data_IF_036044834192
#
_entry.id   IF_036044834192
#
_cell.length_a   1.000
_cell.length_b   1.000
_cell.length_c   1.000
_cell.angle_alpha   90.00
_cell.angle_beta   90.00
_cell.angle_gamma   90.00
#
_symmetry.space_group_name_H-M   'P 1'
#
loop_
_entity.id
_entity.type
_entity.pdbx_description
1 polymer ?
#
# COMPACT_ATOMS: atom_id res chain seq x y z
N UNK A 1 -37.04 62.18 -38.15
CA UNK A 1 -35.56 62.42 -36.57
C UNK A 1 -34.86 60.73 -36.92
N UNK A 2 -33.84 61.11 -36.76
CA UNK A 2 -33.08 59.58 -37.06
C UNK A 2 -33.32 58.41 -35.88
N UNK A 3 -33.81 57.25 -36.00
CA UNK A 3 -33.55 56.28 -35.04
C UNK A 3 -32.90 55.02 -36.01
N UNK A 4 -31.83 54.66 -35.58
CA UNK A 4 -30.61 53.52 -36.29
C UNK A 4 -31.18 51.66 -35.99
N UNK A 5 -31.03 51.04 -36.57
CA UNK A 5 -31.14 49.48 -36.38
C UNK A 5 -29.99 49.22 -35.12
N UNK A 6 -30.39 47.98 -34.70
CA UNK A 6 -29.12 47.38 -33.94
C UNK A 6 -30.14 45.82 -33.97
N UNK A 7 -29.55 44.75 -34.30
CA UNK A 7 -29.76 43.97 -34.34
C UNK A 7 -29.13 43.19 -32.93
N UNK A 8 -29.27 42.26 -32.22
CA UNK A 8 -29.04 42.01 -30.59
C UNK A 8 -29.12 40.19 -31.13
N UNK A 9 -28.30 39.51 -31.30
CA UNK A 9 -27.44 38.59 -31.46
C UNK A 9 -27.84 37.49 -30.35
N UNK A 10 -28.68 36.64 -30.22
CA UNK A 10 -28.75 35.82 -28.60
C UNK A 10 -27.19 35.21 -28.72
N UNK A 11 -26.60 35.40 -28.45
CA UNK A 11 -25.41 34.03 -27.85
C UNK A 11 -25.61 33.56 -26.84
N UNK A 12 -26.27 32.46 -26.81
CA UNK A 12 -26.05 30.80 -26.13
C UNK A 12 -24.59 31.05 -25.89
N UNK A 13 -24.27 31.58 -23.95
CA UNK A 13 -22.87 31.12 -23.55
C UNK A 13 -23.63 29.90 -23.24
N UNK A 14 -22.73 28.53 -23.87
CA UNK A 14 -22.25 27.23 -23.41
C UNK A 14 -21.12 27.36 -22.62
N UNK A 15 -21.61 27.65 -21.31
CA UNK A 15 -20.66 27.17 -20.14
C UNK A 15 -19.53 25.65 -20.69
N UNK A 16 -19.35 25.88 -20.94
CA UNK A 16 -17.97 24.47 -21.69
C UNK A 16 -17.50 24.17 -20.00
N UNK A 17 -17.91 22.75 -19.37
CA UNK A 17 -17.69 22.48 -18.32
C UNK A 17 -16.36 21.60 -18.70
N UNK A 18 -15.27 22.17 -18.17
CA UNK A 18 -13.68 21.46 -18.68
C UNK A 18 -14.36 20.56 -17.72
N UNK A 19 -14.55 18.83 -17.72
CA UNK A 19 -14.40 17.82 -17.50
C UNK A 19 -12.27 17.45 -17.86
N UNK A 20 -11.61 17.81 -16.54
CA UNK A 20 -10.40 17.22 -16.98
C UNK A 20 -10.27 15.83 -16.67
N UNK A 21 -10.92 15.27 -17.99
CA UNK A 21 -9.97 13.86 -17.99
C UNK A 21 -8.70 13.80 -17.13
N UNK A 22 -9.13 13.11 -16.10
CA UNK A 22 -7.57 12.66 -15.36
C UNK A 22 -6.86 11.83 -16.85
N UNK A 23 -5.74 12.19 -17.33
CA UNK A 23 -5.21 11.01 -17.96
C UNK A 23 -4.97 9.56 -17.18
N UNK A 24 -5.47 8.50 -17.33
CA UNK A 24 -4.76 7.75 -16.93
C UNK A 24 -3.99 7.30 -17.75
N UNK A 25 -2.51 7.09 -17.64
CA UNK A 25 -1.45 7.26 -17.81
C UNK A 25 -1.46 5.74 -17.92
N UNK A 26 -1.86 4.87 -19.62
CA UNK A 26 -1.52 3.77 -19.54
C UNK A 26 -0.70 2.81 -19.16
N UNK A 27 -0.64 2.25 -18.16
CA UNK A 27 0.57 1.81 -17.17
C UNK A 27 1.15 0.97 -18.78
N UNK A 28 0.73 0.45 -19.70
CA UNK A 28 1.18 -0.05 -21.27
C UNK A 28 2.32 0.79 -21.60
N UNK A 29 1.86 2.47 -21.60
CA UNK A 29 2.78 3.49 -21.81
C UNK A 29 4.32 3.25 -20.79
N UNK A 30 4.23 2.53 -19.82
CA UNK A 30 5.25 2.93 -18.99
C UNK A 30 6.09 2.22 -19.16
N UNK A 31 5.67 0.61 -19.57
CA UNK A 31 6.46 -0.40 -19.73
C UNK A 31 6.88 -0.59 -21.07
N UNK A 32 6.28 -0.10 -21.87
CA UNK A 32 6.46 -0.06 -23.34
C UNK A 32 7.95 1.27 -23.86
N UNK A 33 7.68 2.05 -22.74
CA UNK A 33 8.99 3.45 -22.99
C UNK A 33 9.99 2.86 -22.23
N UNK A 34 10.38 2.18 -21.56
CA UNK A 34 11.61 1.92 -20.62
C UNK A 34 12.06 0.40 -20.97
N UNK A 35 13.13 0.39 -21.64
CA UNK A 35 13.97 -0.61 -21.62
C UNK A 35 14.33 -1.46 -20.58
N UNK A 36 13.78 -2.98 -19.98
CA UNK A 36 14.40 -3.07 -18.98
C UNK A 36 13.53 -3.93 -18.32
N UNK A 37 13.85 -4.51 -17.05
CA UNK A 37 13.19 -5.36 -16.00
C UNK A 37 11.85 -4.61 -15.37
N UNK A 38 10.61 -4.45 -15.32
CA UNK A 38 9.98 -4.06 -14.23
C UNK A 38 9.63 -5.62 -13.24
N UNK A 39 9.40 -4.34 -12.18
CA UNK A 39 9.45 -5.46 -11.00
C UNK A 39 7.75 -4.36 -10.64
N UNK A 40 6.44 -5.69 -9.90
CA UNK A 40 5.34 -5.05 -9.69
C UNK A 40 5.24 -5.35 -8.16
N UNK A 41 4.97 -4.33 -7.07
CA UNK A 41 5.40 -4.60 -5.73
C UNK A 41 4.04 -4.18 -5.58
N UNK A 42 3.25 -4.97 -4.68
CA UNK A 42 1.88 -4.75 -3.41
C UNK A 42 2.31 -5.62 -2.22
N UNK A 43 1.47 -4.61 -1.36
CA UNK A 43 1.30 -5.18 -0.01
C UNK A 43 -0.11 -5.08 0.76
N UNK A 44 -0.03 -5.52 1.86
CA UNK A 44 -1.06 -5.17 2.78
C UNK A 44 -2.32 -5.36 1.95
N UNK A 45 -2.46 -6.58 1.46
CA UNK A 45 -4.03 -7.34 0.92
C UNK A 45 -4.66 -7.56 1.31
N UNK A 46 -4.73 -7.72 2.83
CA UNK A 46 -5.54 -8.17 3.32
C UNK A 46 -6.94 -9.18 3.49
N UNK A 47 -6.30 -10.04 2.02
CA UNK A 47 -7.14 -11.01 1.48
C UNK A 47 -8.06 -11.78 2.82
N UNK A 48 -9.44 -12.20 2.23
CA UNK A 48 -10.51 -12.64 3.18
C UNK A 48 -11.11 -13.65 1.99
N UNK A 49 -10.79 -14.90 2.56
CA UNK A 49 -11.32 -15.50 1.45
C UNK A 49 -13.45 -15.70 1.73
N UNK A 50 -13.86 -15.31 0.30
CA UNK A 50 -15.23 -15.34 0.53
C UNK A 50 -16.26 -16.34 1.30
N UNK A 51 -15.81 -17.80 1.81
CA UNK A 51 -16.09 -18.60 2.26
C UNK A 51 -16.46 -18.35 3.98
N UNK A 52 -15.08 -17.36 4.54
CA UNK A 52 -15.07 -16.97 5.59
C UNK A 52 -15.90 -15.61 6.05
N UNK A 53 -17.16 -15.01 5.08
CA UNK A 53 -18.15 -14.33 5.75
C UNK A 53 -19.32 -14.44 4.81
N UNK A 54 -20.00 -13.74 5.14
CA UNK A 54 -21.66 -13.88 4.25
C UNK A 54 -22.12 -12.63 3.74
N UNK A 55 -20.89 -11.69 4.29
CA UNK A 55 -21.26 -10.16 3.87
C UNK A 55 -22.54 -9.50 4.58
N UNK A 56 -22.71 -10.25 5.48
CA UNK A 56 -23.81 -9.23 6.54
C UNK A 56 -23.72 -7.97 6.87
N UNK A 57 -24.81 -7.29 7.08
CA UNK A 57 -24.36 -5.94 7.57
C UNK A 57 -23.84 -5.82 8.55
N UNK A 58 -23.71 -6.60 9.90
CA UNK A 58 -23.02 -6.66 10.65
C UNK A 58 -21.57 -6.93 10.72
N UNK A 59 -21.30 -7.27 9.60
CA UNK A 59 -19.91 -7.82 9.51
C UNK A 59 -19.24 -6.42 8.07
N UNK A 60 -20.39 -5.71 7.42
CA UNK A 60 -20.30 -4.51 6.55
C UNK A 60 -19.88 -3.04 7.51
N UNK A 61 -20.82 -3.33 8.51
CA UNK A 61 -20.71 -2.00 9.89
C UNK A 61 -19.03 -2.34 10.59
N UNK A 62 -19.15 -3.43 11.06
CA UNK A 62 -17.61 -4.15 11.38
C UNK A 62 -16.40 -3.34 10.91
N UNK A 63 -16.40 -3.53 9.30
CA UNK A 63 -15.27 -3.26 8.57
C UNK A 63 -15.14 -1.81 8.41
N UNK A 64 -16.33 -0.90 8.54
CA UNK A 64 -17.02 0.59 8.26
C UNK A 64 -15.88 1.01 9.50
N UNK A 65 -15.84 0.65 10.48
CA UNK A 65 -15.31 0.75 11.75
C UNK A 65 -13.79 0.47 11.89
N UNK A 66 -13.53 -0.54 10.78
CA UNK A 66 -11.80 -0.31 10.56
C UNK A 66 -11.30 0.48 10.07
N UNK A 67 -10.15 0.54 10.03
CA UNK A 67 -9.32 1.16 9.21
C UNK A 67 -8.92 1.76 8.06
N UNK A 68 -10.77 1.39 7.23
CA UNK A 68 -10.75 2.00 6.06
C UNK A 68 -10.62 1.05 4.65
N UNK A 69 -9.98 -0.54 5.45
CA UNK A 69 -9.81 -1.72 4.12
C UNK A 69 -11.17 -1.98 3.96
N UNK A 70 -11.15 -2.10 2.80
CA UNK A 70 -12.47 -2.67 1.90
C UNK A 70 -12.39 -4.58 1.67
N UNK A 71 -12.40 -5.05 3.14
CA UNK A 71 -12.10 -6.40 3.04
C UNK A 71 -13.32 -7.42 2.73
N UNK A 72 -14.46 -6.78 2.23
CA UNK A 72 -15.25 -7.21 1.63
C UNK A 72 -15.67 -7.28 0.11
N UNK A 73 -14.30 -6.89 -0.45
CA UNK A 73 -13.92 -6.93 -1.85
C UNK A 73 -12.48 -6.99 -1.94
N UNK A 74 -11.80 -7.28 -0.93
CA UNK A 74 -10.40 -8.03 -0.60
C UNK A 74 -10.10 -8.80 -2.36
N UNK A 75 -10.79 -10.12 -2.43
CA UNK A 75 -11.09 -11.17 -3.54
C UNK A 75 -11.20 -10.21 -4.47
N UNK A 76 -12.10 -9.48 -4.99
CA UNK A 76 -11.95 -8.88 -6.27
C UNK A 76 -10.69 -7.91 -6.67
N UNK A 77 -9.96 -7.00 -6.20
CA UNK A 77 -9.32 -6.19 -5.79
C UNK A 77 -7.79 -7.40 -6.11
N UNK A 78 -8.03 -8.33 -5.52
CA UNK A 78 -6.59 -9.63 -6.07
C UNK A 78 -6.75 -10.05 -7.23
N UNK A 79 -8.02 -10.31 -7.19
CA UNK A 79 -8.29 -11.05 -9.01
C UNK A 79 -8.02 -9.49 -9.84
N UNK A 80 -8.33 -8.67 -9.84
CA UNK A 80 -8.16 -7.54 -10.47
C UNK A 80 -6.81 -7.06 -10.95
N UNK A 81 -5.44 -7.43 -9.65
CA UNK A 81 -4.32 -7.17 -9.44
C UNK A 81 -3.67 -8.51 -10.40
N UNK A 82 -3.60 -9.10 -10.61
CA UNK A 82 -3.34 -10.53 -10.70
C UNK A 82 -4.22 -10.30 -12.47
N UNK A 83 -5.05 -9.84 -12.49
CA UNK A 83 -5.22 -10.00 -14.20
C UNK A 83 -4.73 -8.50 -14.94
N UNK A 84 -4.14 -7.66 -14.12
CA UNK A 84 -3.10 -6.62 -14.18
C UNK A 84 -2.06 -7.33 -14.56
N UNK A 85 -1.13 -7.85 -13.79
CA UNK A 85 -0.15 -8.39 -13.69
C UNK A 85 0.36 -9.67 -14.58
N UNK A 86 -0.59 -10.42 -14.97
CA UNK A 86 -0.69 -11.49 -15.95
C UNK A 86 -0.59 -10.33 -17.59
N UNK A 87 -1.35 -9.46 -17.59
CA UNK A 87 -1.42 -8.97 -18.81
C UNK A 87 -0.01 -7.87 -19.12
N UNK A 88 0.40 -6.82 -18.13
CA UNK A 88 1.38 -6.86 -17.83
C UNK A 88 2.91 -7.40 -18.60
N UNK A 89 2.79 -8.41 -17.66
CA UNK A 89 3.73 -9.86 -17.46
C UNK A 89 5.43 -9.18 -17.13
N UNK A 90 5.04 -8.85 -16.01
CA UNK A 90 6.33 -8.32 -15.54
C UNK A 90 7.71 -9.29 -15.05
N UNK A 91 8.78 -8.72 -15.03
CA UNK A 91 9.55 -9.60 -14.33
C UNK A 91 9.26 -10.51 -13.23
N UNK A 92 9.10 -9.82 -12.35
CA UNK A 92 8.23 -10.11 -11.25
C UNK A 92 7.20 -9.58 -10.48
N UNK A 93 6.19 -10.10 -9.50
CA UNK A 93 5.31 -10.17 -8.56
C UNK A 93 5.85 -9.85 -7.50
N UNK A 94 5.84 -8.44 -6.46
CA UNK A 94 6.62 -8.76 -5.38
C UNK A 94 5.11 -8.75 -3.86
N UNK A 95 5.23 -9.71 -3.23
CA UNK A 95 4.13 -8.86 -1.94
C UNK A 95 4.80 -9.10 -0.84
N UNK A 96 5.02 -7.84 0.05
CA UNK A 96 5.67 -7.26 1.05
C UNK A 96 5.01 -7.95 2.33
N UNK A 97 4.15 -8.31 2.17
CA UNK A 97 3.93 -8.68 3.73
C UNK A 97 1.71 -8.35 3.60
N UNK A 98 1.26 -8.83 5.21
CA UNK A 98 0.07 -8.69 4.70
C UNK A 98 -0.75 -9.11 4.12
N UNK A 99 -0.89 -10.70 3.65
CA UNK A 99 -1.05 -11.29 2.18
C UNK A 99 -2.78 -11.31 3.01
N UNK A 100 -3.09 -11.66 3.73
CA UNK A 100 -4.21 -12.06 4.82
C UNK A 100 -4.60 -11.61 5.50
N UNK A 101 -6.37 -11.14 5.77
CA UNK A 101 -6.81 -10.19 6.76
C UNK A 101 -6.49 -10.40 8.15
N UNK A 102 -6.13 -11.60 8.80
CA UNK A 102 -5.85 -12.10 10.02
C UNK A 102 -5.39 -13.20 10.00
N UNK A 103 -4.42 -14.06 8.71
CA UNK A 103 -4.12 -15.60 9.19
C UNK A 103 -4.46 -16.65 8.76
N UNK A 104 -5.91 -16.47 8.11
CA UNK A 104 -6.94 -17.46 8.00
C UNK A 104 -5.95 -18.37 7.41
N UNK A 105 -6.40 -19.81 7.40
CA UNK A 105 -5.26 -20.69 6.62
C UNK A 105 -6.42 -21.10 5.08
N UNK A 106 -7.57 -20.51 5.39
CA UNK A 106 -8.23 -21.03 4.23
C UNK A 106 -8.02 -19.20 3.09
N UNK A 107 -7.65 -18.17 3.78
CA UNK A 107 -7.52 -17.37 3.39
C UNK A 107 -6.09 -17.11 2.45
N UNK A 108 -5.12 -17.90 3.13
CA UNK A 108 -3.76 -18.39 2.64
C UNK A 108 -3.55 -18.74 1.47
N UNK A 109 -4.48 -20.42 1.36
CA UNK A 109 -4.93 -21.43 0.31
C UNK A 109 -5.50 -20.88 -0.67
N UNK A 110 -6.39 -20.20 -0.79
CA UNK A 110 -6.70 -19.42 -2.30
C UNK A 110 -5.96 -18.26 -2.42
N UNK A 111 -5.10 -17.55 -1.73
CA UNK A 111 -4.72 -17.13 -2.54
C UNK A 111 -3.33 -17.13 -3.25
N UNK A 112 -2.90 -18.32 -2.59
CA UNK A 112 -1.54 -19.44 -3.05
C UNK A 112 -2.20 -20.01 -4.25
N UNK A 113 -3.51 -20.31 -4.55
CA UNK A 113 -4.01 -21.07 -5.61
C UNK A 113 -3.88 -20.16 -6.85
N UNK A 114 -4.69 -18.62 -6.28
CA UNK A 114 -4.67 -17.94 -6.93
C UNK A 114 -3.24 -16.89 -7.32
N UNK A 115 -1.61 -16.99 -6.67
CA UNK A 115 -0.57 -16.75 -7.55
C UNK A 115 0.09 -17.65 -8.16
N UNK A 116 -0.34 -19.02 -7.95
CA UNK A 116 0.07 -20.27 -9.10
C UNK A 116 -0.45 -20.10 -10.48
N UNK A 117 -1.56 -18.96 -10.62
CA UNK A 117 -1.74 -18.22 -11.74
C UNK A 117 -0.81 -17.53 -12.30
N UNK A 118 -0.21 -16.65 -11.65
CA UNK A 118 0.66 -15.62 -12.37
C UNK A 118 1.99 -16.22 -12.32
N UNK A 119 2.65 -17.55 -11.66
CA UNK A 119 3.93 -18.11 -11.66
C UNK A 119 3.84 -18.97 -13.23
N UNK A 120 2.68 -19.70 -13.29
CA UNK A 120 1.91 -20.60 -14.71
C UNK A 120 2.18 -19.49 -16.01
N UNK A 121 1.72 -18.21 -15.81
CA UNK A 121 2.09 -17.18 -16.92
C UNK A 121 3.96 -16.72 -17.37
N UNK A 122 5.08 -17.61 -16.47
CA UNK A 122 6.10 -16.91 -16.45
C UNK A 122 6.74 -16.22 -15.37
N UNK A 123 5.61 -15.24 -14.54
CA UNK A 123 6.25 -14.27 -13.61
C UNK A 123 6.78 -14.81 -12.54
N UNK A 124 7.59 -14.44 -11.74
CA UNK A 124 8.49 -14.93 -10.89
C UNK A 124 7.55 -13.84 -9.25
N UNK A 125 6.73 -14.85 -8.53
CA UNK A 125 6.03 -14.27 -7.40
C UNK A 125 6.97 -14.45 -6.41
N UNK A 126 7.12 -13.27 -5.37
CA UNK A 126 7.94 -13.56 -4.22
C UNK A 126 7.05 -12.83 -3.43
N UNK A 127 6.82 -13.43 -2.11
CA UNK A 127 5.99 -13.67 -0.94
C UNK A 127 6.90 -13.39 0.61
N UNK A 128 6.70 -12.15 0.97
CA UNK A 128 7.43 -12.48 3.17
C UNK A 128 5.61 -12.45 3.79
N UNK A 129 5.76 -12.43 5.02
CA UNK A 129 4.46 -12.69 5.91
C UNK A 129 4.89 -11.14 6.44
N UNK A 130 3.09 -10.91 6.68
CA UNK A 130 3.22 -9.64 7.61
C UNK A 130 2.79 -9.71 8.82
N UNK A 131 2.47 -8.91 10.04
CA UNK A 131 2.40 -9.21 11.17
C UNK A 131 0.67 -9.94 11.70
N UNK A 132 -0.29 -10.23 10.18
CA UNK A 132 -1.81 -10.06 10.25
C UNK A 132 -1.07 -12.03 10.11
N UNK A 133 -0.25 -12.39 9.60
CA UNK A 133 -0.34 -13.91 8.36
C UNK A 133 -0.30 -15.02 9.62
N UNK A 134 0.06 -15.06 10.30
CA UNK A 134 1.47 -15.92 10.98
C UNK A 134 0.76 -16.32 12.58
N UNK A 135 0.26 -17.18 13.12
CA UNK A 135 -0.38 -17.53 14.56
C UNK A 135 -1.18 -16.69 14.67
N UNK A 136 -2.05 -15.71 14.09
CA UNK A 136 -2.81 -15.24 14.52
C UNK A 136 -3.88 -15.23 14.86
N UNK A 137 -4.37 -15.05 16.53
CA UNK A 137 -5.32 -15.59 17.52
C UNK A 137 -6.76 -14.81 17.27
N UNK A 138 -6.68 -13.59 16.03
CA UNK A 138 -8.05 -13.10 15.46
C UNK A 138 -8.30 -13.63 14.24
N UNK A 139 -7.94 -15.33 14.22
CA UNK A 139 -8.91 -15.50 12.41
C UNK A 139 -10.24 -16.14 12.77
N UNK A 140 -10.99 -15.06 11.96
CA UNK A 140 -12.02 -15.51 11.98
C UNK A 140 -13.13 -15.59 10.75
N UNK A 141 -14.05 -16.46 11.12
CA UNK A 141 -15.52 -16.20 10.08
C UNK A 141 -16.69 -15.58 10.55
N UNK A 142 -16.92 -14.80 10.06
CA UNK A 142 -17.96 -13.73 10.23
C UNK A 142 -19.61 -14.49 9.45
N UNK A 143 -20.88 -15.08 10.17
CA UNK A 143 -21.76 -15.14 9.92
C UNK A 143 -23.25 -14.20 10.03
N UNK A 144 -23.77 -13.96 9.76
CA UNK A 144 -24.81 -13.07 10.38
C UNK A 144 -24.30 -11.69 11.32
N UNK A 145 -24.98 -11.98 12.20
CA UNK A 145 -24.32 -11.16 13.66
C UNK A 145 -23.41 -11.90 14.85
N UNK A 146 -22.79 -12.96 14.40
CA UNK A 146 -21.59 -13.29 15.00
C UNK A 146 -20.54 -13.37 14.45
N UNK A 147 -19.50 -13.77 15.04
CA UNK A 147 -18.02 -13.93 14.97
C UNK A 147 -17.68 -15.55 15.61
N UNK A 148 -17.13 -16.44 14.67
CA UNK A 148 -16.53 -17.46 15.22
C UNK A 148 -14.85 -17.70 14.79
N UNK A 149 -14.48 -18.32 15.80
CA UNK A 149 -13.14 -18.66 15.17
C UNK A 149 -12.47 -19.20 14.36
N UNK A 150 -11.75 -19.39 13.31
CA UNK A 150 -11.17 -20.19 12.12
C UNK A 150 -9.55 -20.56 12.83
N UNK A 151 -9.38 -21.89 11.58
CA UNK A 151 -7.56 -21.99 12.42
C UNK A 151 -6.78 -20.96 11.48
N UNK A 152 -5.83 -20.86 12.19
CA UNK A 152 -4.81 -20.08 11.41
C UNK A 152 -3.67 -20.99 10.77
N UNK A 153 -2.27 -20.27 10.55
CA UNK A 153 -1.23 -21.07 10.46
C UNK A 153 0.38 -21.02 10.88
N UNK A 154 0.91 -21.81 11.35
CA UNK A 154 2.23 -21.91 11.26
C UNK A 154 3.31 -20.92 10.60
N UNK A 155 4.64 -21.03 10.99
CA UNK A 155 5.89 -20.73 9.75
C UNK A 155 5.69 -21.85 8.98
N UNK A 156 6.21 -22.60 9.39
CA UNK A 156 6.10 -24.15 8.51
C UNK A 156 5.16 -24.09 7.53
N UNK A 157 3.80 -24.16 8.02
CA UNK A 157 2.61 -23.76 7.11
C UNK A 157 2.55 -22.75 5.62
N UNK A 158 3.02 -21.27 6.27
CA UNK A 158 3.28 -20.46 5.72
C UNK A 158 4.10 -20.74 4.25
N UNK A 159 5.44 -21.22 4.97
CA UNK A 159 6.66 -21.47 3.97
C UNK A 159 5.80 -22.80 2.63
N UNK A 160 5.16 -23.89 3.59
CA UNK A 160 5.03 -24.84 3.04
C UNK A 160 3.69 -24.29 1.85
N UNK A 161 2.62 -23.37 2.46
CA UNK A 161 2.01 -23.02 1.22
C UNK A 161 2.32 -22.12 0.05
N UNK A 162 3.18 -21.03 0.04
CA UNK A 162 4.27 -20.47 -0.01
C UNK A 162 5.06 -20.79 -1.23
N UNK A 163 5.72 -22.13 -1.15
CA UNK A 163 6.56 -22.51 -1.08
C UNK A 163 7.35 -22.55 -2.80
N UNK A 164 6.27 -22.29 -3.37
CA UNK A 164 6.75 -21.94 -5.36
C UNK A 164 6.63 -20.53 -5.27
N UNK A 165 6.47 -19.79 -4.35
CA UNK A 165 6.53 -17.96 -4.18
C UNK A 165 7.51 -17.68 -3.72
N UNK A 166 8.96 -18.16 -4.28
CA UNK A 166 10.07 -17.49 -3.62
C UNK A 166 11.02 -18.59 -2.85
N UNK A 167 10.55 -19.36 -2.08
CA UNK A 167 11.12 -20.03 -1.09
C UNK A 167 11.77 -21.28 -1.71
N UNK A 168 11.21 -22.06 -2.15
CA UNK A 168 11.53 -23.22 -3.15
C UNK A 168 12.87 -23.08 -4.50
N UNK A 169 12.71 -21.71 -4.66
CA UNK A 169 13.41 -21.27 -5.90
C UNK A 169 14.95 -20.33 -5.30
N UNK A 170 15.07 -19.70 -4.13
CA UNK A 170 15.79 -19.23 -3.21
C UNK A 170 17.35 -19.54 -3.35
N UNK A 171 17.80 -18.30 -3.41
CA UNK A 171 19.56 -18.84 -3.84
C UNK A 171 20.12 -18.89 -1.83
N UNK A 172 19.89 -18.33 -0.96
CA UNK A 172 19.79 -19.04 0.05
C UNK A 172 18.73 -18.19 1.00
N UNK A 173 18.38 -18.97 2.44
CA UNK A 173 17.20 -18.80 3.02
C UNK A 173 18.13 -18.71 4.35
N UNK A 174 17.32 -17.37 5.54
CA UNK A 174 17.84 -17.62 6.68
C UNK A 174 17.29 -18.32 7.59
N UNK A 175 18.28 -18.91 8.59
CA UNK A 175 18.23 -20.29 9.42
C UNK A 175 16.87 -19.86 10.47
N UNK A 176 16.79 -18.23 11.20
CA UNK A 176 15.92 -18.11 12.01
C UNK A 176 14.65 -17.17 11.83
N UNK A 177 14.10 -17.16 10.27
CA UNK A 177 12.74 -16.09 9.97
C UNK A 177 12.44 -16.80 8.87
N UNK A 178 11.46 -16.12 8.13
CA UNK A 178 11.23 -16.58 6.72
C UNK A 178 12.06 -15.81 6.08
N UNK A 179 12.90 -15.21 6.16
CA UNK A 179 13.68 -14.35 4.94
C UNK A 179 15.00 -15.04 3.92
N UNK A 180 14.36 -14.65 2.74
CA UNK A 180 15.40 -15.59 1.63
C UNK A 180 16.01 -14.33 0.82
N UNK A 181 16.87 -14.75 -0.11
CA UNK A 181 17.55 -14.15 -1.26
C UNK A 181 17.13 -14.73 -2.28
N UNK A 182 16.71 -13.56 -3.32
CA UNK A 182 16.30 -14.49 -4.60
C UNK A 182 16.96 -14.03 -5.76
N UNK A 183 17.00 -14.85 -7.00
CA UNK A 183 17.76 -13.83 -7.94
C UNK A 183 16.83 -14.30 -9.15
N UNK A 184 16.16 -12.45 -9.43
CA UNK A 184 15.18 -12.43 -10.24
C UNK A 184 16.05 -12.28 -11.67
N UNK A 185 16.85 -12.11 -11.82
CA UNK A 185 18.02 -12.04 -12.98
C UNK A 185 18.88 -12.45 -12.68
N UNK A 186 20.06 -12.46 -13.75
CA UNK A 186 21.61 -12.68 -13.31
C UNK A 186 22.03 -11.90 -12.81
N UNK A 187 22.16 -10.66 -12.86
CA UNK A 187 22.32 -9.19 -12.28
C UNK A 187 21.69 -8.38 -11.62
N UNK A 188 20.26 -8.82 -11.15
CA UNK A 188 19.23 -8.61 -10.45
C UNK A 188 18.79 -9.21 -9.23
N UNK A 189 19.31 -9.53 -8.26
CA UNK A 189 18.45 -10.24 -7.06
C UNK A 189 17.99 -9.28 -5.75
N UNK A 190 16.85 -10.17 -5.21
CA UNK A 190 15.94 -9.24 -3.99
C UNK A 190 16.23 -9.78 -3.07
N UNK A 191 16.99 -9.60 -1.62
CA UNK A 191 16.74 -10.08 -0.45
C UNK A 191 15.28 -9.66 0.18
N UNK A 192 14.07 -10.48 0.50
CA UNK A 192 13.04 -10.54 1.48
C UNK A 192 13.39 -10.75 2.84
N UNK A 193 13.39 -9.48 3.32
CA UNK A 193 13.61 -9.97 5.02
C UNK A 193 12.41 -9.93 5.37
N UNK A 194 11.83 -11.10 6.59
CA UNK A 194 11.00 -11.43 7.35
C UNK A 194 11.09 -10.51 9.06
N UNK A 195 10.98 -9.00 9.29
CA UNK A 195 11.11 -8.52 10.50
C UNK A 195 10.01 -8.59 11.49
N UNK A 196 9.04 -9.88 11.39
CA UNK A 196 8.10 -10.13 12.55
C UNK A 196 8.72 -11.20 13.28
N UNK A 197 8.64 -9.97 14.25
CA UNK A 197 9.14 -10.79 16.19
C UNK A 197 8.07 -12.27 16.28
N UNK A 198 9.10 -12.73 17.40
CA UNK A 198 8.08 -14.10 18.15
C UNK A 198 7.14 -14.42 17.36
N UNK A 199 6.61 -15.81 16.27
CA UNK A 199 6.22 -15.89 15.21
C UNK A 199 4.43 -16.13 15.83
N UNK A 200 4.15 -15.56 17.35
CA UNK A 200 2.97 -15.30 17.71
C UNK A 200 2.56 -13.81 18.11
N UNK A 201 1.25 -13.61 17.44
CA UNK A 201 0.93 -12.14 17.64
C UNK A 201 1.60 -10.99 18.28
N UNK A 202 2.93 -10.63 18.09
CA UNK A 202 3.54 -9.18 18.08
C UNK A 202 3.69 -7.94 17.83
N UNK A 203 2.43 -7.80 18.77
CA UNK A 203 1.98 -6.17 18.70
C UNK A 203 3.05 -4.98 18.70
N UNK A 204 4.29 -5.14 18.75
CA UNK A 204 5.82 -4.94 18.55
C UNK A 204 6.14 -4.25 17.17
N UNK A 205 6.91 -3.10 17.19
CA UNK A 205 7.49 -2.91 16.15
C UNK A 205 8.96 -4.12 15.97
N UNK A 206 8.74 -4.57 14.53
CA UNK A 206 9.83 -5.53 13.83
C UNK A 206 10.98 -5.67 14.23
N UNK A 207 11.91 -6.93 13.95
CA UNK A 207 13.11 -6.71 14.45
C UNK A 207 13.61 -7.78 13.66
N UNK A 208 15.26 -7.43 13.27
CA UNK A 208 16.11 -8.55 12.66
C UNK A 208 16.63 -9.23 13.79
N UNK A 209 16.93 -10.43 13.65
CA UNK A 209 17.49 -10.71 14.83
C UNK A 209 19.26 -10.56 14.29
N UNK A 210 20.23 -10.86 15.46
CA UNK A 210 21.58 -10.86 15.50
C UNK A 210 22.55 -11.80 14.47
N UNK A 211 21.35 -12.78 14.07
CA UNK A 211 21.96 -14.53 12.85
C UNK A 211 21.47 -13.71 12.21
N UNK A 212 19.91 -13.29 11.57
CA UNK A 212 19.71 -12.48 10.44
C UNK A 212 20.41 -11.46 10.13
N UNK A 213 21.16 -10.81 10.72
CA UNK A 213 21.99 -9.78 10.30
C UNK A 213 23.15 -10.36 9.58
N UNK A 214 23.78 -11.47 10.39
CA UNK A 214 25.05 -12.21 10.23
C UNK A 214 24.42 -12.52 8.50
N UNK A 215 23.34 -13.19 8.08
CA UNK A 215 22.96 -13.90 6.96
C UNK A 215 22.43 -12.84 6.02
N UNK A 216 22.32 -11.93 6.31
CA UNK A 216 21.82 -10.45 5.39
C UNK A 216 23.53 -10.13 4.92
N UNK A 217 24.24 -9.42 5.75
CA UNK A 217 26.00 -9.74 5.41
C UNK A 217 26.42 -10.54 4.26
N UNK A 218 26.47 -11.48 4.63
CA UNK A 218 26.63 -13.17 3.56
C UNK A 218 26.13 -12.97 2.53
N UNK A 219 24.37 -12.76 2.22
CA UNK A 219 23.91 -12.35 0.84
C UNK A 219 24.16 -11.32 0.21
N UNK A 220 24.64 -9.95 1.15
CA UNK A 220 25.16 -9.08 0.29
C UNK A 220 26.65 -9.27 0.07
N UNK A 221 27.28 -9.60 0.67
CA UNK A 221 28.49 -10.63 0.00
C UNK A 221 28.40 -11.13 -0.85
N UNK A 222 27.77 -11.85 -0.97
CA UNK A 222 27.44 -12.59 -1.89
C UNK A 222 27.40 -12.29 -3.66
N UNK A 223 26.24 -11.24 -3.04
CA UNK A 223 25.90 -10.14 -4.21
C UNK A 223 26.81 -9.18 -5.19
N UNK A 224 27.48 -8.70 -4.47
CA UNK A 224 28.77 -8.38 -4.66
C UNK A 224 29.38 -8.56 -5.62
N UNK A 225 29.95 -10.36 -4.73
CA UNK A 225 30.79 -10.81 -5.77
C UNK A 225 30.65 -11.51 -6.59
N UNK A 226 29.17 -11.01 -7.23
CA UNK A 226 28.91 -11.92 -8.25
C UNK A 226 28.34 -11.19 -9.43
N UNK A 227 28.63 -9.27 -8.57
CA UNK A 227 28.56 -7.96 -9.03
C UNK A 227 26.21 -7.66 -9.16
N UNK A 228 25.62 -8.55 -8.72
CA UNK A 228 24.18 -8.38 -8.78
C UNK A 228 24.10 -6.77 -8.06
N UNK A 229 23.05 -6.44 -8.53
CA UNK A 229 22.04 -5.44 -7.88
C UNK A 229 21.08 -5.91 -6.73
N UNK A 230 21.20 -5.24 -5.68
CA UNK A 230 20.18 -5.82 -5.13
C UNK A 230 19.27 -4.86 -4.37
N UNK A 231 17.51 -5.04 -4.38
CA UNK A 231 16.76 -4.48 -4.02
C UNK A 231 15.99 -5.10 -2.38
N UNK A 232 16.09 -4.49 -1.54
CA UNK A 232 15.44 -5.39 -0.32
C UNK A 232 13.94 -5.16 -0.07
N UNK A 233 13.52 -6.06 0.36
CA UNK A 233 11.69 -6.05 0.45
C UNK A 233 11.83 -5.77 2.05
N UNK A 234 10.74 -5.62 3.21
CA UNK A 234 10.30 -5.55 4.75
C UNK A 234 8.89 -5.32 4.14
N UNK A 235 8.23 -6.00 5.40
CA UNK A 235 7.13 -5.50 5.69
C UNK A 235 7.11 -4.20 6.26
N UNK A 236 7.09 -4.38 7.68
CA UNK A 236 7.47 -2.65 8.23
C UNK A 236 8.39 -2.22 7.94
N UNK A 237 8.35 -0.96 8.01
CA UNK A 237 9.32 0.63 7.24
C UNK A 237 10.29 -0.08 8.04
N UNK A 238 11.61 0.52 6.92
CA UNK A 238 12.68 0.49 6.83
C UNK A 238 12.87 1.60 7.83
N UNK A 239 12.50 2.62 7.45
CA UNK A 239 12.59 4.31 7.75
C UNK A 239 11.56 4.87 8.12
N UNK A 240 11.43 6.06 9.09
CA UNK A 240 10.46 6.46 9.57
C UNK A 240 9.68 7.60 8.79
N UNK A 241 8.65 7.31 8.37
CA UNK A 241 7.49 8.15 7.27
C UNK A 241 6.90 9.26 8.02
N UNK A 242 6.17 8.93 9.11
CA UNK A 242 5.80 9.88 10.23
C UNK A 242 6.27 9.74 11.55
N UNK A 243 6.29 10.74 11.62
CA UNK A 243 6.79 11.57 13.44
C UNK A 243 6.29 10.88 14.43
N UNK A 244 4.46 10.65 14.51
CA UNK A 244 3.89 9.67 15.19
C UNK A 244 3.44 8.21 15.43
N UNK A 245 4.33 8.13 14.06
CA UNK A 245 4.48 6.56 13.88
C UNK A 245 5.52 5.79 13.18
N UNK A 246 6.26 6.18 14.41
CA UNK A 246 7.93 5.23 14.34
C UNK A 246 7.71 4.32 15.13
N UNK A 247 6.87 4.12 16.13
CA UNK A 247 6.56 2.73 17.24
C UNK A 247 5.62 2.01 16.24
N UNK A 248 6.00 0.68 16.25
CA UNK A 248 5.34 -0.44 15.67
C UNK A 248 5.16 -0.53 14.23
N UNK A 249 5.65 0.66 13.73
CA UNK A 249 5.56 0.56 11.84
C UNK A 249 6.96 0.51 11.79
N UNK A 250 7.92 1.55 12.19
CA UNK A 250 9.19 0.90 11.57
C UNK A 250 9.97 0.02 12.55
N UNK A 251 11.18 -0.79 11.52
CA UNK A 251 11.69 -1.95 12.26
C UNK A 251 12.94 -0.91 13.46
N UNK A 252 12.50 -1.65 14.67
CA UNK A 252 12.98 -1.66 15.80
C UNK A 252 14.79 -1.30 16.01
N UNK A 253 15.38 -1.97 15.08
CA UNK A 253 16.62 -1.80 14.91
C UNK A 253 17.00 -1.71 13.28
N UNK A 254 16.45 -0.88 12.56
CA UNK A 254 16.08 -0.22 11.09
C UNK A 254 17.39 0.25 10.82
N UNK A 255 17.83 1.28 11.98
CA UNK A 255 19.14 2.14 11.89
C UNK A 255 19.75 1.48 11.23
N UNK A 256 20.08 0.43 11.89
CA UNK A 256 21.60 -0.58 11.68
C UNK A 256 21.37 -1.61 10.54
N UNK A 257 20.09 -2.11 10.38
CA UNK A 257 19.74 -2.33 8.82
C UNK A 257 19.89 -1.66 8.07
N UNK A 258 19.17 -0.38 7.89
CA UNK A 258 19.58 0.41 6.82
C UNK A 258 21.40 0.59 7.03
N UNK A 259 22.13 1.18 7.83
CA UNK A 259 23.33 0.92 7.29
C UNK A 259 23.94 -0.12 7.00
N UNK A 260 23.83 -1.11 7.39
CA UNK A 260 24.36 -2.62 6.37
C UNK A 260 23.59 -2.27 5.17
N UNK A 261 22.62 -2.17 4.66
CA UNK A 261 22.26 -1.87 3.34
C UNK A 261 22.72 -1.19 2.46
N UNK A 262 23.10 0.21 3.33
CA UNK A 262 23.93 1.20 2.75
C UNK A 262 25.90 0.88 2.10
N UNK A 263 25.95 0.24 3.14
CA UNK A 263 27.48 -0.02 2.84
C UNK A 263 27.64 -1.16 1.74
N UNK A 264 26.80 -1.71 1.44
CA UNK A 264 26.79 -3.02 0.30
C UNK A 264 26.25 -1.92 -0.55
N UNK A 265 25.65 -0.85 -0.94
CA UNK A 265 25.13 0.23 -2.15
C UNK A 265 23.71 -0.35 -2.12
N UNK A 266 22.69 -0.85 -1.57
CA UNK A 266 21.31 -0.54 -1.70
C UNK A 266 20.72 0.37 -1.85
N UNK A 267 20.13 0.41 -2.84
CA UNK A 267 19.21 1.47 -2.75
C UNK A 267 17.93 1.66 -2.64
N UNK A 268 16.70 0.92 -3.23
CA UNK A 268 15.96 0.36 -2.63
C UNK A 268 15.60 -0.47 -1.70
N UNK A 269 14.64 -0.16 -0.92
CA UNK A 269 13.89 -1.13 0.00
C UNK A 269 12.25 -0.37 -0.03
N UNK A 270 11.30 -1.65 -0.37
CA UNK A 270 10.13 -1.76 -0.75
C UNK A 270 9.53 -2.02 0.25
N UNK A 271 8.81 -1.53 1.12
CA UNK A 271 7.71 -1.41 2.69
C UNK A 271 6.42 -1.92 2.33
N UNK A 272 5.37 -1.60 3.45
CA UNK A 272 4.46 -1.39 3.75
C UNK A 272 3.63 -0.93 5.32
N UNK A 273 2.64 -2.07 5.72
CA UNK A 273 2.35 -2.03 6.83
C UNK A 273 1.48 -0.90 7.45
N UNK A 274 2.24 0.33 6.58
CA UNK A 274 1.31 1.42 7.51
C UNK A 274 0.13 1.78 6.50
N UNK A 275 0.05 1.44 5.56
CA UNK A 275 -1.23 1.83 4.23
C UNK A 275 -1.25 2.63 3.46
N UNK A 276 -0.02 3.99 3.76
CA UNK A 276 -0.24 5.22 3.20
C UNK A 276 0.79 4.81 2.11
N UNK A 277 0.42 5.90 0.84
CA UNK A 277 1.87 5.94 -0.08
C UNK A 277 2.48 6.75 0.43
N UNK A 278 4.07 6.86 0.50
CA UNK A 278 5.16 7.41 0.85
C UNK A 278 7.02 6.97 0.34
N UNK A 279 7.52 8.19 0.39
CA UNK A 279 8.38 7.64 -0.17
C UNK A 279 9.87 8.21 1.03
N UNK A 280 10.49 7.88 1.64
CA UNK A 280 11.42 8.68 2.37
C UNK A 280 12.98 7.75 2.17
N UNK A 281 13.57 8.83 2.25
CA UNK A 281 15.34 8.62 1.89
C UNK A 281 15.93 9.26 2.67
N UNK A 282 17.23 7.82 3.24
CA UNK A 282 17.63 8.20 4.30
C UNK A 282 18.93 9.83 4.03
N UNK A 283 19.28 10.15 5.35
CA UNK A 283 20.04 11.14 5.50
C UNK A 283 21.92 11.54 4.66
N UNK A 284 21.57 10.22 4.52
CA UNK A 284 23.10 9.66 3.45
C UNK A 284 23.33 10.79 1.80
N UNK A 285 23.79 11.20 1.23
CA UNK A 285 24.01 11.43 -0.31
C UNK A 285 23.89 10.54 -1.16
N UNK A 286 24.07 9.24 -1.24
CA UNK A 286 23.83 7.83 -1.84
C UNK A 286 23.09 7.07 -0.84
N UNK A 287 22.10 7.52 0.37
CA UNK A 287 20.84 6.77 0.82
C UNK A 287 19.95 6.08 0.11
N UNK A 288 19.94 5.20 0.70
CA UNK A 288 18.95 4.27 0.73
C UNK A 288 17.18 4.77 0.63
N UNK A 289 16.52 4.62 -0.38
CA UNK A 289 15.36 4.91 -0.24
C UNK A 289 14.34 3.87 0.43
N UNK A 290 13.44 4.31 1.09
CA UNK A 290 12.16 3.39 1.50
C UNK A 290 11.15 3.73 0.66
N UNK A 291 10.53 3.07 0.10
CA UNK A 291 9.63 3.07 -0.26
C UNK A 291 8.43 2.59 -0.06
N UNK A 292 7.16 3.27 0.57
CA UNK A 292 6.29 2.50 1.23
C UNK A 292 5.01 2.59 0.39
N UNK A 293 4.63 1.49 -0.41
CA UNK A 293 3.42 1.30 -1.31
C UNK A 293 2.22 0.93 -0.53
N UNK A 294 1.01 1.93 -1.02
CA UNK A 294 -0.27 2.34 -0.42
C UNK A 294 -0.62 0.77 -0.27
N UNK A 295 -1.58 0.25 0.70
CA UNK A 295 -2.27 -1.46 0.99
C UNK A 295 -3.28 -1.03 0.06
N UNK A 296 -3.29 -2.34 -0.90
CA UNK A 296 -4.15 -3.13 -1.61
C UNK A 296 -5.44 -2.85 -1.17
N UNK A 297 -5.61 -2.86 -0.10
CA UNK A 297 -6.86 -3.12 0.77
C UNK A 297 -7.79 -1.88 1.14
N UNK A 298 -7.28 -1.16 1.02
CA UNK A 298 -7.51 0.62 1.40
C UNK A 298 -7.34 1.33 0.31
N UNK A 299 -8.73 2.71 -0.53
CA UNK A 299 -8.05 3.41 -1.26
C UNK A 299 -6.39 3.86 -1.15
N UNK A 300 -6.15 4.08 -2.37
CA UNK A 300 -6.25 4.30 -3.72
C UNK A 300 -6.44 2.85 -4.14
N UNK A 301 -6.51 1.76 -3.20
CA UNK A 301 -5.69 0.87 -4.18
C UNK A 301 -4.34 0.30 -4.21
N UNK A 302 -3.59 1.16 -4.49
CA UNK A 302 -2.29 0.44 -5.23
C UNK A 302 -1.43 -0.68 -5.32
N UNK A 303 -0.36 -0.40 -6.56
CA UNK A 303 0.42 -1.35 -6.77
C UNK A 303 1.43 -0.77 -6.83
N UNK A 304 3.08 -0.70 -7.19
CA UNK A 304 3.97 0.00 -7.11
C UNK A 304 4.90 -0.91 -8.53
N UNK A 305 5.27 0.55 -9.06
CA UNK A 305 6.06 -0.35 -10.47
C UNK A 305 7.33 0.01 -10.10
N UNK A 306 8.23 -0.50 -10.28
CA UNK A 306 9.80 -0.69 -10.51
C UNK A 306 10.34 -0.92 -11.63
N UNK A 307 10.82 0.15 -12.44
CA UNK A 307 11.77 -0.14 -13.65
C UNK A 307 13.25 -0.05 -13.26
N UNK A 308 14.01 -0.92 -13.55
CA UNK A 308 15.18 -0.57 -13.83
C UNK A 308 15.85 -0.67 -15.03
N UNK A 309 16.80 0.02 -15.34
CA UNK A 309 17.10 0.98 -16.62
C UNK A 309 18.35 -0.28 -17.00
N UNK A 310 18.87 -0.07 -18.50
CA UNK A 310 20.09 -0.57 -18.69
C UNK A 310 21.35 -0.24 -17.96
N UNK A 311 21.12 1.04 -17.44
CA UNK A 311 22.02 1.62 -17.20
C UNK A 311 21.91 1.70 -15.10
N UNK A 312 21.27 0.74 -14.56
CA UNK A 312 21.10 0.48 -13.35
C UNK A 312 20.12 1.80 -12.24
N UNK A 313 19.55 2.94 -13.37
CA UNK A 313 19.12 3.52 -12.90
C UNK A 313 17.71 2.72 -12.55
N UNK A 314 17.37 3.51 -11.30
CA UNK A 314 15.95 2.57 -10.96
C UNK A 314 14.97 3.78 -10.71
N UNK A 315 13.82 3.47 -11.35
CA UNK A 315 12.19 4.11 -11.41
C UNK A 315 11.08 3.39 -10.94
N UNK A 316 10.46 4.28 -9.60
CA UNK A 316 9.71 3.50 -8.77
C UNK A 316 8.01 4.99 -9.39
N UNK A 317 6.95 4.16 -9.79
CA UNK A 317 5.69 4.59 -9.56
C UNK A 317 4.83 3.90 -9.34
N UNK A 318 3.23 4.54 -8.09
CA UNK A 318 2.77 4.13 -7.62
C UNK A 318 1.36 3.51 -9.25
N UNK A 319 0.65 3.00 -9.14
CA UNK A 319 -0.81 2.53 -10.01
C UNK A 319 -1.89 2.05 -9.15
N UNK A 320 -2.98 2.81 -9.25
CA UNK A 320 -4.34 1.88 -8.94
C UNK A 320 -4.60 0.67 -9.70
N UNK A 321 -5.03 -0.19 -9.07
CA UNK A 321 -5.68 -1.51 -9.54
C UNK A 321 -7.07 -0.82 -10.27
N UNK A 322 -7.58 -1.11 -11.61
CA UNK A 322 -8.40 -0.71 -12.21
C UNK A 322 -9.29 -1.77 -11.86
N UNK A 323 -9.69 -1.75 -10.67
CA UNK A 323 -11.14 -2.50 -10.58
C UNK A 323 -12.29 -2.63 -11.07
N UNK A 324 -12.55 -1.43 -11.73
CA UNK A 324 -13.69 -0.76 -13.04
C UNK A 324 -13.34 -1.62 -14.19
N UNK A 325 -12.11 -1.81 -14.66
CA UNK A 325 -11.83 -2.94 -15.98
C UNK A 325 -12.17 -4.29 -15.58
N UNK A 326 -11.84 -4.63 -14.38
CA UNK A 326 -11.53 -5.67 -13.98
C UNK A 326 -13.17 -6.56 -13.51
N UNK A 327 -13.71 -5.78 -13.29
CA UNK A 327 -15.43 -5.77 -13.00
C UNK A 327 -16.36 -5.79 -14.56
N UNK A 328 -16.09 -4.88 -15.06
CA UNK A 328 -16.38 -5.37 -16.87
C UNK A 328 -16.10 -6.39 -17.32
N UNK A 329 -14.89 -6.60 -17.32
CA UNK A 329 -14.35 -7.57 -17.90
C UNK A 329 -14.66 -9.25 -17.89
N UNK A 330 -15.01 -9.09 -16.40
CA UNK A 330 -16.01 -10.43 -15.81
C UNK A 330 -17.27 -10.04 -15.80
N UNK A 331 -18.24 -9.23 -16.49
CA UNK A 331 -19.29 -8.97 -16.27
C UNK A 331 -19.92 -8.97 -14.71
N UNK A 332 -19.49 -8.40 -13.66
CA UNK A 332 -20.01 -8.22 -12.87
C UNK A 332 -21.42 -7.39 -12.85
N UNK A 333 -22.44 -7.81 -11.88
CA UNK A 333 -23.56 -6.72 -12.02
C UNK A 333 -23.89 -6.21 -10.46
N UNK A 334 -22.11 -5.78 -9.52
CA UNK A 334 -22.29 -5.20 -8.49
C UNK A 334 -21.79 -3.75 -9.04
N UNK A 335 -22.89 -2.78 -8.83
CA UNK A 335 -23.15 -1.51 -9.03
C UNK A 335 -21.45 -0.77 -8.24
N UNK A 336 -21.37 -1.21 -7.11
CA UNK A 336 -20.07 -0.89 -6.48
C UNK A 336 -18.74 -1.26 -6.86
N UNK A 337 -18.59 -2.69 -7.65
CA UNK A 337 -17.19 -3.03 -8.58
C UNK A 337 -17.25 -2.37 -10.04
N UNK A 338 -18.53 -2.15 -10.39
CA UNK A 338 -19.06 -1.43 -11.47
C UNK A 338 -17.89 0.09 -11.47
N UNK A 339 -18.38 0.52 -10.70
CA UNK A 339 -17.92 1.98 -10.40
C UNK A 339 -17.08 2.15 -9.10
N UNK A 340 -16.16 1.58 -8.85
CA UNK A 340 -15.00 0.99 -7.96
C UNK A 340 -13.96 2.16 -7.31
N UNK A 341 -13.48 3.05 -7.71
CA UNK A 341 -12.79 4.18 -7.57
C UNK A 341 -13.67 5.23 -6.99
N UNK A 342 -14.99 5.37 -7.51
CA UNK A 342 -15.87 6.46 -6.50
C UNK A 342 -16.30 5.61 -5.43
N UNK A 343 -16.66 4.39 -5.01
CA UNK A 343 -17.54 3.28 -4.36
C UNK A 343 -15.77 3.70 -3.41
N UNK A 344 -14.77 3.40 -3.40
CA UNK A 344 -13.02 3.42 -2.67
C UNK A 344 -12.86 4.49 -2.08
N UNK A 345 -13.13 5.86 -2.66
CA UNK A 345 -13.08 6.91 -2.48
C UNK A 345 -13.87 7.42 -1.22
N UNK A 346 -15.30 7.15 -1.54
CA UNK A 346 -16.24 7.31 -0.35
C UNK A 346 -16.27 6.49 0.67
N UNK A 347 -16.13 5.01 0.44
CA UNK A 347 -15.77 4.09 1.60
C UNK A 347 -14.50 4.78 2.48
N UNK A 348 -13.64 5.42 2.38
CA UNK A 348 -12.64 5.66 3.44
C UNK A 348 -12.84 6.77 2.95
N UNK A 349 -13.38 7.77 2.74
CA UNK A 349 -13.91 9.08 3.04
C UNK A 349 -14.78 9.00 4.68
N UNK A 350 -16.19 8.20 4.35
CA UNK A 350 -17.09 8.15 5.49
C UNK A 350 -16.20 7.26 6.40
N UNK A 351 -15.49 6.29 6.15
CA UNK A 351 -15.10 5.95 7.47
C UNK A 351 -13.87 6.55 8.37
N UNK A 352 -13.53 7.35 7.54
CA UNK A 352 -12.57 8.81 8.21
C UNK A 352 -13.35 9.61 8.70
N UNK A 353 -14.02 10.26 7.81
CA UNK A 353 -14.93 11.12 8.70
C UNK A 353 -15.86 10.85 10.39
N UNK A 354 -16.35 9.76 10.03
CA UNK A 354 -17.32 9.16 11.06
C UNK A 354 -16.32 9.21 12.14
N UNK A 355 -15.03 8.45 12.33
CA UNK A 355 -14.25 8.53 13.26
C UNK A 355 -13.66 9.62 13.94
N UNK A 356 -13.38 10.53 12.61
CA UNK A 356 -13.07 12.38 13.39
C UNK A 356 -13.99 12.92 13.89
N UNK A 357 -15.20 12.59 13.40
CA UNK A 357 -16.38 13.55 13.88
C UNK A 357 -16.66 12.76 15.28
N UNK A 358 -16.89 11.44 15.15
CA UNK A 358 -17.14 11.16 16.79
C UNK A 358 -15.98 11.67 17.65
N UNK A 359 -14.86 11.86 17.28
CA UNK A 359 -14.04 11.92 18.17
C UNK A 359 -14.05 13.77 18.58
N UNK A 360 -14.56 14.56 17.75
CA UNK A 360 -15.04 16.05 18.38
C UNK A 360 -16.19 16.21 19.14
N UNK A 361 -17.38 14.96 19.30
CA UNK A 361 -18.50 15.11 19.91
C UNK A 361 -18.51 15.95 21.49
N UNK A 362 -17.17 15.69 22.00
CA UNK A 362 -16.94 16.08 23.72
C UNK A 362 -16.49 17.28 23.03
N UNK A 363 -15.75 17.77 22.12
CA UNK A 363 -15.20 19.32 22.60
C UNK A 363 -16.12 20.54 22.07
N UNK A 364 -15.84 21.46 23.05
CA UNK A 364 -16.73 23.09 22.85
C UNK A 364 -16.52 23.57 21.90
N UNK A 365 -17.10 22.74 20.46
CA UNK A 365 -16.89 22.96 19.11
C UNK A 365 -18.56 23.40 18.49
N UNK A 366 -19.34 24.22 17.86
CA UNK A 366 -20.24 23.67 17.23
C UNK A 366 -20.08 22.86 16.44
N UNK A 367 -21.59 22.20 15.98
CA UNK A 367 -21.89 20.76 15.18
C UNK A 367 -21.46 21.24 13.93
N UNK A 368 -21.85 22.73 13.63
CA UNK A 368 -21.38 23.15 11.86
C UNK A 368 -20.12 22.82 11.62
N UNK A 369 -19.49 23.34 12.88
CA UNK A 369 -17.62 23.15 12.77
C UNK A 369 -17.23 21.91 12.78
N UNK A 370 -17.65 21.00 13.63
CA UNK A 370 -17.18 19.79 13.79
C UNK A 370 -17.25 18.99 12.40
N UNK A 371 -18.96 19.26 11.87
CA UNK A 371 -18.59 18.37 10.92
C UNK A 371 -17.56 19.49 9.62
N UNK A 372 -17.46 20.84 9.47
CA UNK A 372 -16.59 20.81 8.61
C UNK A 372 -14.78 20.50 8.86
N UNK A 373 -14.75 20.42 9.72
CA UNK A 373 -13.51 19.98 10.14
C UNK A 373 -13.28 18.28 10.56
N UNK A 374 -14.21 17.62 10.44
CA UNK A 374 -14.38 16.66 10.24
C UNK A 374 -14.38 15.94 8.28
N UNK A 375 -14.81 16.73 7.72
CA UNK A 375 -15.03 16.84 6.26
C UNK A 375 -13.61 17.33 5.59
N UNK A 376 -12.99 17.98 6.03
CA UNK A 376 -11.66 18.92 5.89
C UNK A 376 -10.20 17.80 5.77
N UNK A 377 -10.41 16.76 7.37
CA UNK A 377 -9.48 15.71 8.16
C UNK A 377 -9.76 14.82 7.39
N UNK A 378 -11.00 14.33 6.86
CA UNK A 378 -11.03 13.03 5.99
C UNK A 378 -10.13 13.27 4.85
N UNK A 379 -10.72 14.38 3.95
CA UNK A 379 -10.53 14.68 2.93
C UNK A 379 -8.53 15.08 2.94
N UNK A 380 -8.55 15.02 3.91
CA UNK A 380 -6.58 15.50 4.31
C UNK A 380 -5.96 13.80 4.49
N UNK A 381 -6.46 12.95 5.24
CA UNK A 381 -6.57 11.89 4.90
C UNK A 381 -6.56 11.13 3.41
N UNK A 382 -7.57 11.28 2.89
CA UNK A 382 -7.58 10.65 1.40
C UNK A 382 -6.11 10.81 0.79
N UNK A 383 -5.57 12.08 0.97
CA UNK A 383 -4.75 12.70 0.04
C UNK A 383 -3.48 11.94 0.86
N UNK A 384 -3.13 11.98 1.92
CA UNK A 384 -2.07 11.01 2.69
C UNK A 384 -1.87 9.75 2.15
N UNK A 385 -3.00 9.27 2.09
CA UNK A 385 -2.74 7.72 2.12
C UNK A 385 -2.69 7.50 -0.01
N UNK A 386 -3.43 8.13 -0.83
CA UNK A 386 -2.72 8.43 -1.32
C UNK A 386 -1.70 9.00 -2.35
N UNK A 387 -0.70 9.59 -1.68
CA UNK A 387 0.54 10.38 -1.75
C UNK A 387 0.29 11.78 -2.36
N UNK A 388 -0.83 12.17 -2.87
CA UNK A 388 -1.54 13.17 -3.70
C UNK A 388 -1.10 14.02 -2.50
N UNK A 389 -1.08 14.91 -1.31
CA UNK A 389 -1.18 15.71 -0.98
C UNK A 389 -0.59 16.89 -1.12
N UNK A 390 1.07 16.61 -2.12
CA UNK A 390 1.68 17.42 -2.19
C UNK A 390 0.87 18.77 -3.00
N UNK A 391 0.20 18.06 -4.22
CA UNK A 391 -0.76 18.88 -5.26
C UNK A 391 -1.74 19.96 -4.61
N UNK A 392 -2.24 19.90 -3.78
CA UNK A 392 -3.06 20.28 -2.94
C UNK A 392 -2.74 21.22 -1.34
N UNK A 393 -1.69 20.67 -1.13
CA UNK A 393 -0.63 21.88 0.43
C UNK A 393 -1.06 22.88 0.53
N UNK A 394 -1.07 23.69 -0.33
CA UNK A 394 -0.83 25.36 -0.33
C UNK A 394 -2.39 25.64 0.07
N UNK A 395 -3.40 24.91 -0.45
CA UNK A 395 -4.73 25.05 -0.50
C UNK A 395 -5.42 25.07 0.72
N UNK A 396 -5.01 23.91 0.62
CA UNK A 396 -5.33 23.04 1.99
C UNK A 396 -4.70 24.03 3.67
N UNK A 397 -3.31 23.78 3.26
CA UNK A 397 -3.39 25.30 4.68
C UNK A 397 -3.82 26.65 4.16
N UNK A 398 -4.70 27.18 3.46
CA UNK A 398 -5.29 28.24 3.53
C UNK A 398 -6.69 28.50 3.70
N UNK A 399 -7.15 26.89 4.09
CA UNK A 399 -8.52 26.57 4.68
C UNK A 399 -8.68 27.24 5.80
N UNK A 400 -10.14 27.64 6.05
CA UNK A 400 -10.86 28.28 7.72
C UNK A 400 -10.68 27.11 8.40
N UNK A 401 -10.77 25.59 7.71
CA UNK A 401 -10.96 24.39 8.32
C UNK A 401 -9.92 23.96 9.21
N UNK A 402 -8.86 24.17 8.52
CA UNK A 402 -7.37 24.40 8.81
C UNK A 402 -6.86 25.39 10.31
N UNK A 403 -7.15 26.16 10.23
CA UNK A 403 -7.09 27.22 11.48
C UNK A 403 -8.28 26.52 12.48
N UNK A 404 -9.36 26.03 12.07
CA UNK A 404 -10.18 25.14 13.32
C UNK A 404 -9.18 24.35 13.98
N UNK A 405 -8.37 23.42 13.21
CA UNK A 405 -7.93 22.02 13.58
C UNK A 405 -6.58 22.80 14.43
N UNK A 406 -5.69 24.08 13.63
CA UNK A 406 -4.64 24.58 14.81
C UNK A 406 -5.18 24.89 16.18
N UNK A 407 -6.33 25.25 15.93
CA UNK A 407 -6.54 26.85 17.68
C UNK A 407 -7.24 25.83 18.37
N UNK A 408 -8.46 25.18 17.85
CA UNK A 408 -9.71 24.02 18.91
C UNK A 408 -9.02 22.90 18.76
N UNK A 409 -8.42 22.45 17.71
CA UNK A 409 -8.84 20.58 17.18
C UNK A 409 -7.08 20.28 17.93
N UNK A 410 -6.55 21.40 18.15
CA UNK A 410 -4.81 20.85 18.28
C UNK A 410 -4.26 20.11 19.45
N UNK A 411 -5.19 19.90 20.55
CA UNK A 411 -4.68 19.21 21.65
C UNK A 411 -5.85 18.04 21.59
N UNK A 412 -6.21 17.45 20.35
CA UNK A 412 -7.05 16.17 19.97
C UNK A 412 -5.78 15.24 19.20
N UNK A 413 -5.88 14.05 19.26
CA UNK A 413 -4.97 12.89 18.72
C UNK A 413 -5.46 13.38 16.94
N UNK A 414 -6.39 14.05 16.29
CA UNK A 414 -6.57 14.07 14.97
C UNK A 414 -5.83 15.35 14.68
N UNK A 415 -5.80 16.51 15.67
CA UNK A 415 -4.85 17.75 15.62
C UNK A 415 -3.54 17.42 15.23
N UNK A 416 -3.31 16.77 16.36
CA UNK A 416 -1.45 16.15 16.01
C UNK A 416 -1.39 15.38 14.81
N UNK A 417 -1.97 14.58 14.66
CA UNK A 417 -1.95 13.78 13.32
C UNK A 417 -2.18 14.66 12.11
N UNK A 418 -2.95 15.75 12.12
CA UNK A 418 -3.23 16.24 10.89
C UNK A 418 -2.01 17.37 11.06
N UNK A 419 -1.91 17.84 11.54
CA UNK A 419 -0.03 18.64 12.04
C UNK A 419 1.32 17.84 11.48
N UNK A 420 0.56 16.68 11.73
CA UNK A 420 2.13 15.94 11.20
C UNK A 420 1.93 15.22 9.61
N UNK A 421 0.96 15.35 9.10
CA UNK A 421 0.85 15.14 7.53
C UNK A 421 1.28 16.81 7.36
N UNK A 422 0.67 17.93 7.40
CA UNK A 422 0.61 18.54 6.90
C UNK A 422 2.38 19.57 6.88
N UNK A 423 3.00 19.27 7.78
CA UNK A 423 4.41 19.36 7.85
C UNK A 423 5.21 18.65 7.10
N UNK A 424 4.97 17.87 6.75
CA UNK A 424 5.69 16.81 5.99
C UNK A 424 6.19 17.59 4.71
N UNK A 425 7.35 17.10 4.01
CA UNK A 425 7.76 17.84 2.98
C UNK A 425 7.20 18.02 1.96
N UNK A 426 7.14 19.10 0.80
CA UNK A 426 6.15 18.53 -0.23
C UNK A 426 7.31 18.26 -1.58
N UNK A 427 7.35 16.56 -1.11
CA UNK A 427 7.80 15.91 -2.23
C UNK A 427 6.89 14.90 -2.76
N UNK A 428 7.31 14.52 -4.11
CA UNK A 428 6.20 13.65 -5.64
C UNK A 428 6.41 12.01 -4.36
N UNK A 429 5.23 11.67 -3.79
CA UNK A 429 5.33 10.42 -3.25
C UNK A 429 4.71 9.26 -3.95
N UNK A 430 4.37 9.48 -5.29
CA UNK A 430 3.98 8.50 -6.45
C UNK A 430 5.25 8.38 -7.20
N UNK A 431 5.83 8.72 -7.00
CA UNK A 431 7.25 8.67 -8.20
C UNK A 431 8.69 9.50 -8.01
N UNK A 432 9.40 8.19 -8.38
CA UNK A 432 10.80 8.59 -7.60
C UNK A 432 11.59 8.13 -8.78
N UNK A 433 13.18 9.04 -8.78
CA UNK A 433 13.76 8.54 -9.44
C UNK A 433 15.17 8.04 -8.99
N UNK A 434 15.87 6.98 -8.41
CA UNK A 434 16.97 6.36 -7.97
C UNK A 434 17.99 6.18 -9.09
N UNK A 435 19.29 7.55 -8.77
CA UNK A 435 20.35 7.70 -9.56
C UNK A 435 21.46 6.15 -9.20
#
# INVERSE_FOLDING_TARGET
MKLKYILILSGILLTLSSCNKVKNSNYMDLVVKENGPSIFVATDLHYLSRELTDNSAAFREFIKGGDGKMVEYTPDITDALIDEVIKAHPRALILSGDLTFNGEKKSHKELSEKLKTVKKAGIHVLVIPGNHDILNPHSYQYKGNKVYTTTNITPEDFKSIYEDMGYKDALDSDPDSLSYLYEIADDLWVIMLDANKDMGYAIDSGRISDTSFAWIRQCLEKAKKEGATVISVTHQNLLSHNELFTSRYTILNGIELTKLLEEYQVKLNLSGHMHIQDIQKSENENGIYDIVTSSLAVYPNHYGIVHISPDRKITYQSQNVNVNEYARNNHSKDENLLNFDNYGRQFFFDSSYEKIYHSLEEADITEDKQKAMAEYAADINIKYFSGALKDTLKEDLGKVEYDYWMEEGKDTFFGTYLKSILNQKSEDENKVILK
#
